data_IF_010369074624
#
_entry.id   IF_010369074624
#
_cell.length_a   1.000
_cell.length_b   1.000
_cell.length_c   1.000
_cell.angle_alpha   90.00
_cell.angle_beta   90.00
_cell.angle_gamma   90.00
#
_symmetry.space_group_name_H-M   'P 1'
#
loop_
_entity.id
_entity.type
_entity.pdbx_description
1 polymer ?
#
# COMPACT_ATOMS: atom_id res chain seq x y z
N UNK A 1 7.82 -16.09 -24.57
CA UNK A 1 8.08 -15.41 -25.65
C UNK A 1 7.09 -15.02 -26.34
N UNK A 2 6.72 -13.43 -26.35
CA UNK A 2 5.86 -12.70 -26.62
C UNK A 2 6.12 -12.85 -27.83
N UNK A 3 5.00 -13.10 -28.85
CA UNK A 3 4.90 -12.74 -30.25
C UNK A 3 4.22 -11.47 -31.04
N UNK A 4 4.42 -10.40 -31.85
CA UNK A 4 3.64 -9.18 -32.43
C UNK A 4 2.97 -9.78 -33.36
N UNK A 5 2.24 -9.77 -33.75
CA UNK A 5 1.35 -9.58 -35.50
C UNK A 5 1.95 -8.62 -36.31
N UNK A 6 2.57 -9.49 -37.49
CA UNK A 6 2.43 -8.51 -38.28
C UNK A 6 1.51 -7.13 -39.29
N UNK A 7 1.44 -6.28 -39.30
CA UNK A 7 0.25 -5.05 -39.65
C UNK A 7 0.31 -5.45 -41.18
N UNK A 8 1.26 -5.91 -41.90
CA UNK A 8 1.24 -6.17 -43.70
C UNK A 8 0.56 -7.81 -43.94
N UNK A 9 0.81 -8.65 -43.09
CA UNK A 9 0.55 -10.20 -43.29
C UNK A 9 -0.43 -10.72 -42.67
N UNK A 10 -0.34 -9.80 -40.91
CA UNK A 10 -1.46 -10.67 -39.91
C UNK A 10 -0.44 -12.08 -39.57
N UNK A 11 1.06 -12.59 -39.85
CA UNK A 11 1.22 -13.19 -39.00
C UNK A 11 2.27 -13.01 -38.13
N UNK A 12 2.88 -14.05 -37.23
CA UNK A 12 3.24 -13.44 -35.86
C UNK A 12 4.73 -13.68 -36.25
N UNK A 13 5.53 -12.77 -35.40
CA UNK A 13 6.50 -12.66 -35.56
C UNK A 13 7.14 -12.74 -34.28
N UNK A 14 8.70 -12.85 -33.74
CA UNK A 14 9.60 -12.65 -33.00
C UNK A 14 10.19 -11.31 -33.38
N UNK A 15 9.89 -10.88 -31.94
CA UNK A 15 10.28 -9.11 -31.83
C UNK A 15 11.67 -9.00 -32.05
N UNK A 16 12.34 -10.13 -32.02
CA UNK A 16 14.36 -10.02 -32.26
C UNK A 16 14.30 -10.61 -33.51
N UNK A 17 13.62 -10.84 -34.53
CA UNK A 17 13.55 -11.01 -35.83
C UNK A 17 14.15 -9.67 -36.69
N UNK A 18 15.02 -9.98 -37.40
CA UNK A 18 15.17 -8.28 -38.40
C UNK A 18 14.04 -8.13 -39.32
N UNK A 19 13.13 -9.43 -40.09
CA UNK A 19 12.30 -9.04 -40.84
C UNK A 19 11.37 -10.03 -40.69
N UNK A 20 10.00 -9.32 -41.23
CA UNK A 20 9.14 -10.45 -40.96
C UNK A 20 8.89 -12.07 -42.16
N UNK A 21 8.99 -13.03 -41.66
CA UNK A 21 9.47 -14.30 -42.21
C UNK A 21 8.11 -14.79 -43.44
N UNK A 22 7.09 -13.47 -43.24
CA UNK A 22 5.96 -13.66 -44.42
C UNK A 22 5.61 -13.48 -45.14
N UNK A 23 6.62 -11.99 -44.83
CA UNK A 23 6.03 -10.65 -46.21
C UNK A 23 7.54 -9.85 -46.17
N UNK A 24 8.62 -9.95 -45.30
CA UNK A 24 9.62 -9.41 -45.88
C UNK A 24 9.71 -7.81 -45.07
N UNK A 25 8.70 -7.56 -44.51
CA UNK A 25 8.56 -6.14 -43.58
C UNK A 25 9.63 -6.14 -42.44
N UNK A 26 10.74 -4.68 -42.37
CA UNK A 26 11.48 -4.56 -41.41
C UNK A 26 11.03 -4.64 -39.68
N UNK A 27 11.22 -5.66 -39.20
CA UNK A 27 10.65 -5.95 -37.87
C UNK A 27 10.58 -4.56 -36.57
N UNK A 28 11.79 -3.55 -36.96
CA UNK A 28 11.92 -2.19 -36.30
C UNK A 28 10.69 -1.68 -36.29
N UNK A 29 10.63 -1.58 -37.16
CA UNK A 29 9.11 -0.81 -37.91
C UNK A 29 8.06 -1.41 -37.32
N UNK A 30 7.55 -2.22 -36.97
CA UNK A 30 6.64 -2.90 -36.82
C UNK A 30 6.32 -2.36 -35.03
N UNK A 31 7.58 -2.62 -34.66
CA UNK A 31 7.51 -2.27 -32.65
C UNK A 31 7.19 -0.66 -32.68
N UNK A 32 7.82 -0.22 -33.64
CA UNK A 32 7.52 1.34 -33.00
C UNK A 32 5.96 1.72 -33.47
N UNK A 33 5.32 1.17 -34.47
CA UNK A 33 4.09 1.26 -34.72
C UNK A 33 3.04 0.49 -33.77
N UNK A 34 3.62 -0.11 -32.87
CA UNK A 34 2.65 -0.78 -32.32
C UNK A 34 2.61 -0.18 -30.72
N UNK A 35 3.72 0.65 -30.40
CA UNK A 35 4.11 1.34 -29.09
C UNK A 35 3.10 3.08 -29.51
N UNK A 36 3.51 3.70 -30.48
CA UNK A 36 2.64 4.50 -31.30
C UNK A 36 1.28 4.64 -31.04
N UNK A 37 1.01 3.10 -31.65
CA UNK A 37 -0.78 2.37 -31.53
C UNK A 37 -1.29 2.77 -30.03
N UNK A 38 -0.75 2.08 -29.06
CA UNK A 38 -0.66 1.81 -27.82
C UNK A 38 -0.56 3.25 -27.08
N UNK A 39 0.05 4.21 -27.43
CA UNK A 39 0.38 5.26 -26.61
C UNK A 39 -1.22 6.48 -27.31
N UNK A 40 -1.68 6.12 -28.51
CA UNK A 40 -2.24 6.84 -29.09
C UNK A 40 -3.73 6.22 -28.48
N UNK A 41 -3.80 5.20 -27.99
CA UNK A 41 -5.10 4.37 -27.48
C UNK A 41 -5.24 5.05 -26.11
N UNK A 42 -4.30 4.95 -25.68
CA UNK A 42 -4.17 5.43 -23.99
C UNK A 42 -4.27 6.81 -24.17
N UNK A 43 -3.89 8.00 -24.92
CA UNK A 43 -4.18 9.09 -24.54
C UNK A 43 -5.43 9.31 -25.14
N UNK A 44 -6.54 8.62 -26.45
CA UNK A 44 -7.76 8.90 -26.64
C UNK A 44 -8.95 8.76 -25.34
N UNK A 45 -8.20 7.74 -24.16
CA UNK A 45 -8.92 7.02 -23.05
C UNK A 45 -8.95 8.23 -22.02
N UNK A 46 -7.72 9.03 -22.08
CA UNK A 46 -7.39 10.27 -21.43
C UNK A 46 -8.53 11.23 -21.42
N UNK A 47 -8.60 11.69 -22.70
CA UNK A 47 -9.61 12.74 -23.41
C UNK A 47 -10.61 12.12 -22.80
N UNK A 48 -11.15 10.95 -23.43
CA UNK A 48 -12.33 11.09 -22.76
C UNK A 48 -13.06 11.15 -21.61
N UNK A 49 -12.19 10.51 -20.67
CA UNK A 49 -12.49 10.74 -19.01
C UNK A 49 -12.27 12.18 -19.17
N UNK A 50 -11.31 13.47 -18.87
CA UNK A 50 -11.19 14.61 -19.23
C UNK A 50 -12.68 15.49 -19.52
N UNK A 51 -13.63 15.23 -20.44
CA UNK A 51 -14.74 15.50 -21.04
C UNK A 51 -15.70 15.24 -20.30
N UNK A 52 -15.95 14.18 -19.68
CA UNK A 52 -17.07 13.94 -18.74
C UNK A 52 -16.93 14.11 -17.30
N UNK A 53 -15.65 15.06 -16.60
CA UNK A 53 -15.49 15.84 -15.51
C UNK A 53 -16.08 17.15 -15.94
N UNK A 54 -16.04 17.59 -16.76
CA UNK A 54 -16.56 19.51 -17.13
C UNK A 54 -17.91 19.82 -17.08
N UNK A 55 -19.11 18.72 -16.60
CA UNK A 55 -20.58 18.89 -16.83
C UNK A 55 -20.72 18.68 -15.78
N UNK A 56 -21.49 19.88 -14.83
CA UNK A 56 -22.07 19.73 -13.80
C UNK A 56 -21.33 20.84 -12.56
N UNK A 57 -21.68 22.16 -13.02
CA UNK A 57 -22.08 23.06 -11.89
C UNK A 57 -23.28 23.60 -11.34
N UNK A 58 -23.28 23.55 -10.01
CA UNK A 58 -23.86 24.63 -9.17
C UNK A 58 -24.61 24.45 -7.63
N UNK A 59 -23.92 24.78 -6.87
CA UNK A 59 -24.33 25.62 -6.08
C UNK A 59 -23.45 26.08 -4.49
N UNK A 60 -23.31 26.99 -4.61
CA UNK A 60 -22.96 28.29 -3.69
C UNK A 60 -23.97 28.20 -3.02
N UNK A 61 -24.07 28.64 -1.33
CA UNK A 61 -24.31 29.24 -0.71
C UNK A 61 -23.61 30.79 0.03
N UNK A 62 -22.97 31.67 0.27
CA UNK A 62 -22.83 32.62 0.61
C UNK A 62 -23.31 32.82 2.36
N UNK A 63 -22.48 33.24 3.34
CA UNK A 63 -22.58 33.78 4.15
C UNK A 63 -21.68 35.02 5.03
N UNK A 64 -22.51 36.15 4.96
CA UNK A 64 -22.05 37.57 5.25
C UNK A 64 -21.09 37.34 6.68
N UNK A 65 -20.10 38.12 7.26
CA UNK A 65 -19.24 38.87 7.53
C UNK A 65 -20.23 39.43 8.77
N UNK A 66 -19.52 39.39 10.35
CA UNK A 66 -19.24 40.74 11.24
C UNK A 66 -18.40 39.99 12.26
N UNK A 67 -17.44 41.17 12.64
CA UNK A 67 -16.68 41.27 13.96
C UNK A 67 -17.09 41.66 14.99
N UNK A 68 -17.32 40.75 15.92
CA UNK A 68 -17.13 41.56 17.41
C UNK A 68 -16.07 41.54 18.30
N UNK A 69 -16.55 42.65 19.33
CA UNK A 69 -15.80 42.99 19.94
C UNK A 69 -15.32 42.49 21.16
N UNK A 70 -13.35 42.60 21.64
CA UNK A 70 -13.17 41.83 22.96
C UNK A 70 -13.46 43.55 23.73
N UNK A 71 -13.93 43.27 25.35
CA UNK A 71 -12.95 44.43 25.75
C UNK A 71 -12.72 43.82 27.41
N UNK A 72 -11.24 43.88 27.72
CA UNK A 72 -10.86 44.18 28.91
C UNK A 72 -10.25 43.12 30.06
N UNK A 73 -9.24 42.83 30.98
CA UNK A 73 -8.24 43.52 31.41
C UNK A 73 -6.78 42.92 32.03
N UNK A 74 -5.99 43.63 32.45
CA UNK A 74 -5.75 44.69 33.18
C UNK A 74 -3.64 45.21 32.86
N UNK A 75 -3.63 46.14 32.92
CA UNK A 75 -2.13 46.60 33.02
C UNK A 75 -1.82 46.82 34.13
N UNK A 76 -0.53 46.37 34.76
CA UNK A 76 -0.20 47.69 36.07
C UNK A 76 1.18 48.19 35.93
N UNK A 77 1.68 49.17 35.62
CA UNK A 77 2.58 49.83 35.70
C UNK A 77 2.51 51.06 36.73
N UNK A 78 3.66 50.90 37.91
CA UNK A 78 3.69 51.66 38.77
C UNK A 78 5.26 52.53 38.40
N UNK A 79 5.11 53.84 38.42
CA UNK A 79 4.92 55.02 38.90
C UNK A 79 5.68 55.75 39.22
N UNK A 80 5.93 56.74 38.84
CA UNK A 80 6.36 58.04 39.20
C UNK A 80 7.56 58.93 38.45
N UNK A 81 6.24 59.97 37.58
CA UNK A 81 6.40 61.30 37.89
C UNK A 81 7.57 62.13 38.66
N UNK A 82 7.90 63.45 37.92
CA UNK A 82 7.33 64.80 37.78
C UNK A 82 8.37 65.46 36.77
N UNK A 83 7.37 66.38 36.30
CA UNK A 83 7.44 67.78 35.40
C UNK A 83 8.79 68.96 35.45
N UNK A 84 9.04 69.23 34.32
CA UNK A 84 9.70 70.07 33.91
C UNK A 84 10.35 71.78 34.08
N UNK A 85 11.42 72.40 34.50
CA UNK A 85 11.53 73.87 33.98
C UNK A 85 12.70 74.04 33.03
N UNK A 86 12.80 75.23 33.29
CA UNK A 86 13.07 75.98 31.37
C UNK A 86 14.07 76.89 31.91
N UNK A 87 15.17 77.38 30.88
CA UNK A 87 15.90 78.45 31.10
C UNK A 87 17.23 78.30 30.93
N UNK A 88 18.48 78.53 29.83
CA UNK A 88 19.14 80.03 30.27
C UNK A 88 19.96 79.80 29.57
N UNK A 89 21.03 80.08 28.56
CA UNK A 89 22.19 81.06 28.01
C UNK A 89 23.59 80.18 29.07
N UNK A 90 24.33 79.39 28.24
CA UNK A 90 25.60 80.44 27.74
C UNK A 90 26.49 79.88 26.64
N UNK A 91 27.05 80.43 26.17
CA UNK A 91 28.04 79.92 25.00
C UNK A 91 29.41 79.72 25.89
N UNK A 92 29.65 78.87 25.86
CA UNK A 92 31.70 78.62 25.02
C UNK A 92 31.58 77.52 24.45
N UNK A 93 32.44 77.58 23.06
CA UNK A 93 33.14 77.15 22.04
C UNK A 93 34.48 76.73 22.41
N UNK A 94 34.36 75.29 22.83
CA UNK A 94 35.57 74.25 23.22
C UNK A 94 35.63 73.08 22.19
N UNK A 95 36.74 73.69 21.21
CA UNK A 95 37.48 72.53 20.40
C UNK A 95 37.14 71.22 20.14
N UNK A 96 36.77 70.98 18.70
CA UNK A 96 36.75 70.22 18.29
C UNK A 96 37.46 69.41 18.28
N UNK A 97 37.65 68.24 19.53
CA UNK A 97 38.96 67.24 19.34
C UNK A 97 38.33 66.06 18.07
N UNK A 98 38.60 65.68 17.08
CA UNK A 98 38.08 64.71 16.50
C UNK A 98 38.54 63.19 17.02
N UNK A 99 37.58 62.99 17.51
CA UNK A 99 37.03 60.89 17.95
C UNK A 99 37.74 60.38 16.98
N UNK A 100 38.90 59.75 16.22
CA UNK A 100 39.65 58.95 15.63
C UNK A 100 38.39 57.60 15.72
N UNK A 101 37.53 56.95 14.84
CA UNK A 101 37.03 55.78 14.58
C UNK A 101 37.78 54.97 14.64
N UNK A 102 38.27 54.30 15.96
CA UNK A 102 39.06 53.04 16.43
C UNK A 102 38.46 51.89 14.72
N UNK A 103 39.24 51.23 13.91
CA UNK A 103 38.83 50.64 12.72
C UNK A 103 39.05 49.18 13.59
N UNK A 104 37.76 48.35 13.32
CA UNK A 104 37.72 47.01 13.42
C UNK A 104 39.43 46.42 13.44
N UNK A 105 39.94 45.91 14.50
CA UNK A 105 41.04 45.29 14.07
C UNK A 105 41.27 44.03 13.68
N UNK A 106 42.01 43.95 12.44
CA UNK A 106 42.10 42.43 11.10
C UNK A 106 41.73 41.46 11.90
N UNK A 107 42.57 41.27 13.43
CA UNK A 107 41.75 39.50 14.16
C UNK A 107 40.77 39.54 14.36
N UNK A 108 39.74 40.62 14.75
CA UNK A 108 38.48 40.64 15.01
C UNK A 108 37.30 39.82 14.21
N UNK A 109 37.74 40.47 12.90
CA UNK A 109 37.38 40.01 11.52
C UNK A 109 37.44 38.92 11.16
N UNK A 110 38.75 38.17 11.21
CA UNK A 110 39.22 36.73 11.24
C UNK A 110 38.02 36.18 12.20
N UNK A 111 37.98 36.66 13.62
CA UNK A 111 37.03 35.63 14.48
C UNK A 111 35.54 35.94 14.31
N UNK A 112 35.07 36.47 13.25
CA UNK A 112 33.89 36.63 12.78
C UNK A 112 33.39 36.17 11.65
N UNK A 113 34.95 35.78 10.85
CA UNK A 113 34.23 34.99 9.26
C UNK A 113 34.37 33.01 9.86
N UNK A 114 35.38 32.94 11.00
CA UNK A 114 35.20 31.86 11.83
C UNK A 114 34.10 31.25 12.54
N UNK A 115 33.29 32.72 12.99
CA UNK A 115 31.66 32.38 13.62
C UNK A 115 30.87 31.87 12.83
N UNK A 116 31.07 32.95 11.11
CA UNK A 116 30.25 32.51 10.92
C UNK A 116 29.93 31.83 10.01
N UNK A 117 31.35 30.71 9.87
CA UNK A 117 31.61 29.40 9.31
C UNK A 117 31.42 28.04 9.92
N UNK A 118 31.63 28.37 11.23
CA UNK A 118 30.54 27.29 12.52
C UNK A 118 29.35 27.38 12.28
N UNK A 119 29.01 28.79 12.46
CA UNK A 119 26.93 29.11 12.38
C UNK A 119 26.75 28.57 11.07
N UNK A 120 27.01 28.69 9.95
CA UNK A 120 26.78 28.36 8.70
C UNK A 120 26.76 26.47 8.72
N UNK A 121 28.19 25.87 9.08
CA UNK A 121 28.11 24.47 9.26
C UNK A 121 27.60 23.98 9.99
N UNK A 122 27.22 24.62 11.22
CA UNK A 122 26.13 23.96 11.84
C UNK A 122 24.77 23.87 11.69
N UNK A 123 24.10 25.13 11.43
CA UNK A 123 22.74 24.98 11.11
C UNK A 123 23.28 23.88 9.33
N UNK A 124 23.89 23.85 8.19
CA UNK A 124 24.07 23.63 7.45
C UNK A 124 23.69 21.88 7.72
N UNK A 125 24.63 21.40 9.01
CA UNK A 125 24.76 20.13 9.39
C UNK A 125 23.28 19.43 9.77
N UNK A 126 22.91 20.55 10.43
CA UNK A 126 21.00 20.58 10.56
C UNK A 126 20.07 20.13 9.81
N UNK A 127 20.75 21.05 8.81
CA UNK A 127 19.48 20.80 8.15
C UNK A 127 19.51 19.51 7.04
N UNK A 128 20.78 18.98 6.76
CA UNK A 128 20.88 17.69 6.15
C UNK A 128 20.70 16.85 6.62
N UNK A 129 20.94 16.89 8.45
CA UNK A 129 20.82 15.67 9.20
C UNK A 129 19.13 15.73 9.12
N UNK A 130 18.08 16.39 9.23
CA UNK A 130 16.74 16.57 9.79
C UNK A 130 16.28 16.03 8.38
N UNK A 131 16.87 16.78 7.21
CA UNK A 131 15.74 16.63 6.01
C UNK A 131 16.40 15.44 5.08
N UNK A 132 17.16 14.92 4.82
CA UNK A 132 18.08 14.07 4.22
C UNK A 132 18.98 12.82 4.92
N UNK A 133 19.40 12.89 6.19
CA UNK A 133 19.68 11.63 6.58
C UNK A 133 18.57 11.38 7.27
N UNK A 134 17.49 11.80 8.09
CA UNK A 134 16.83 10.76 9.35
C UNK A 134 15.96 10.47 8.53
N UNK A 135 15.34 11.35 7.07
CA UNK A 135 14.31 10.22 6.35
C UNK A 135 15.00 9.30 5.65
N UNK A 136 15.86 9.32 4.92
CA UNK A 136 16.58 8.31 4.30
C UNK A 136 16.96 6.80 5.59
N UNK A 137 17.37 7.22 6.70
CA UNK A 137 17.42 6.06 7.55
C UNK A 137 16.07 5.47 8.06
N UNK A 138 14.81 6.15 8.30
CA UNK A 138 13.72 5.97 8.54
C UNK A 138 13.34 5.15 7.37
N UNK A 139 13.10 5.54 6.25
CA UNK A 139 12.77 4.64 5.18
C UNK A 139 13.40 3.50 4.67
N UNK A 140 14.85 3.31 4.99
CA UNK A 140 15.68 2.13 5.04
C UNK A 140 15.56 1.22 5.96
N UNK A 141 15.07 1.71 7.34
CA UNK A 141 14.59 1.21 8.70
C UNK A 141 13.45 0.25 8.86
N UNK A 142 12.47 1.17 8.12
CA UNK A 142 11.05 0.78 8.22
C UNK A 142 10.54 -0.61 7.86
N UNK A 143 9.84 -1.53 8.34
CA UNK A 143 9.45 -2.37 8.01
C UNK A 143 8.28 -2.58 6.77
N UNK A 144 8.90 -3.81 5.85
CA UNK A 144 7.83 -3.67 4.42
C UNK A 144 6.44 -4.40 4.89
N UNK A 145 5.94 -4.13 4.21
CA UNK A 145 4.41 -4.40 4.25
C UNK A 145 3.97 -4.79 2.89
N UNK A 146 2.97 -5.71 2.88
CA UNK A 146 2.39 -5.57 0.92
C UNK A 146 1.27 -6.24 1.40
N UNK A 147 -0.07 -5.51 0.33
CA UNK A 147 -1.51 -4.98 0.55
C UNK A 147 -1.69 -6.65 -0.16
N UNK A 148 -3.01 -6.68 0.92
CA UNK A 148 -3.35 -8.15 0.36
C UNK A 148 -4.68 -8.23 -0.09
N UNK A 149 -5.53 -7.06 0.16
CA UNK A 149 -6.64 -6.50 -0.45
C UNK A 149 -6.87 -6.34 -2.20
N UNK A 150 -7.74 -6.31 -2.91
CA UNK A 150 -7.97 -6.57 -4.30
C UNK A 150 -7.58 -4.83 -4.67
N UNK A 151 -8.04 -3.94 -3.63
CA UNK A 151 -7.73 -2.79 -4.02
C UNK A 151 -7.72 -1.99 -2.28
N UNK A 152 -6.65 -1.46 -1.75
CA UNK A 152 -6.28 -0.61 -1.00
C UNK A 152 -6.03 0.77 -0.88
N UNK A 153 -7.16 1.32 -0.33
CA UNK A 153 -7.35 2.90 -0.28
C UNK A 153 -5.91 3.65 1.03
N UNK A 154 -5.24 4.35 0.17
CA UNK A 154 -4.63 5.54 1.16
C UNK A 154 -4.96 6.44 1.26
N UNK A 155 -5.07 7.09 2.84
CA UNK A 155 -6.02 8.20 2.99
C UNK A 155 -4.98 9.29 4.01
N UNK A 156 -5.63 10.57 4.02
CA UNK A 156 -4.96 11.79 4.64
C UNK A 156 -4.59 11.77 6.34
N UNK A 157 -5.71 10.84 6.75
CA UNK A 157 -6.19 10.79 8.05
C UNK A 157 -6.85 9.20 8.14
N UNK A 158 -6.69 9.03 9.20
CA UNK A 158 -6.72 7.85 9.94
C UNK A 158 -8.18 6.98 9.75
N UNK A 159 -9.27 8.42 9.56
CA UNK A 159 -10.69 7.97 9.55
C UNK A 159 -10.75 7.26 8.11
N UNK A 160 -11.47 6.53 8.32
CA UNK A 160 -11.98 5.53 7.16
C UNK A 160 -13.21 5.73 6.37
N UNK A 161 -14.11 6.29 7.08
CA UNK A 161 -15.26 6.47 6.07
C UNK A 161 -15.78 7.71 5.21
N UNK A 162 -14.97 8.98 5.52
CA UNK A 162 -15.30 10.17 4.41
C UNK A 162 -14.25 9.96 3.43
N UNK A 163 -14.97 10.16 1.59
CA UNK A 163 -14.65 9.98 0.42
C UNK A 163 -13.25 11.04 0.33
N UNK A 164 -13.25 12.16 0.79
CA UNK A 164 -12.87 13.39 1.01
C UNK A 164 -11.21 13.07 1.19
N UNK A 165 -10.91 12.35 2.00
CA UNK A 165 -9.31 11.97 2.48
C UNK A 165 -9.08 10.85 1.85
N UNK A 166 -9.31 10.27 0.83
CA UNK A 166 -8.71 9.18 -0.47
C UNK A 166 -7.74 9.99 -0.82
N UNK A 167 -6.39 9.51 -1.03
CA UNK A 167 -5.34 10.35 -1.27
C UNK A 167 -4.86 9.10 -2.67
N UNK A 168 -4.91 7.87 -2.43
CA UNK A 168 -4.30 6.89 -3.47
C UNK A 168 -4.96 5.84 -3.35
N UNK A 169 -4.74 4.82 -4.20
CA UNK A 169 -5.23 3.24 -4.07
C UNK A 169 -4.40 2.52 -4.53
N UNK A 170 -4.30 1.23 -4.61
CA UNK A 170 -3.06 0.50 -4.33
C UNK A 170 -3.60 -0.86 -4.64
N UNK A 171 -3.66 -1.77 -5.54
CA UNK A 171 -3.71 -2.82 -5.90
C UNK A 171 -2.71 -3.85 -4.83
N UNK A 172 -3.42 -5.20 -5.18
CA UNK A 172 -3.02 -6.41 -4.52
C UNK A 172 -1.14 -6.62 -4.95
N UNK A 173 -0.65 -6.46 -3.88
CA UNK A 173 0.89 -6.87 -3.78
C UNK A 173 1.93 -5.95 -3.96
N UNK A 174 1.11 -4.60 -4.10
CA UNK A 174 2.01 -3.47 -3.19
C UNK A 174 2.33 -3.34 -2.29
N UNK A 175 3.77 -2.95 -2.34
CA UNK A 175 4.67 -2.68 -0.88
C UNK A 175 4.42 -1.52 -0.03
N UNK A 176 4.33 -1.31 0.78
CA UNK A 176 4.42 -0.03 1.61
C UNK A 176 5.61 0.06 3.03
N UNK A 177 6.26 0.56 3.00
CA UNK A 177 7.07 1.12 4.12
C UNK A 177 6.44 1.62 5.27
N UNK A 178 6.62 1.04 6.66
CA UNK A 178 5.41 0.92 7.54
C UNK A 178 5.84 1.73 8.53
N UNK A 179 5.47 2.97 9.23
CA UNK A 179 5.84 4.01 10.24
C UNK A 179 6.11 3.67 11.53
N UNK A 180 4.37 3.10 11.51
CA UNK A 180 3.79 3.26 12.90
C UNK A 180 2.37 2.12 12.39
N UNK A 181 2.14 1.65 13.05
CA UNK A 181 0.47 0.80 13.24
C UNK A 181 -0.19 0.65 14.80
N UNK A 182 -1.78 0.58 14.69
CA UNK A 182 -2.54 0.67 15.42
C UNK A 182 -3.31 -0.05 15.58
N UNK A 183 -3.18 -1.42 16.53
CA UNK A 183 -3.87 -2.72 16.26
C UNK A 183 -5.19 -2.62 17.14
N UNK A 184 -5.28 -1.78 18.31
CA UNK A 184 -6.37 -2.31 19.45
C UNK A 184 -7.18 -1.28 19.00
N UNK A 185 -7.05 -0.51 18.20
CA UNK A 185 -8.10 0.84 18.10
C UNK A 185 -9.54 0.26 17.35
N UNK A 186 -10.69 0.57 17.43
CA UNK A 186 -12.10 0.43 16.53
C UNK A 186 -11.91 0.23 15.19
N UNK A 187 -10.78 0.89 14.52
CA UNK A 187 -10.46 0.70 13.14
C UNK A 187 -8.72 0.68 13.22
N UNK A 188 -8.56 -0.24 12.93
CA UNK A 188 -7.09 -0.35 13.08
C UNK A 188 -6.76 0.27 11.85
N UNK A 189 -5.29 0.70 11.95
CA UNK A 189 -4.31 0.98 10.68
C UNK A 189 -3.15 1.54 11.02
N UNK A 190 -2.56 1.61 9.71
CA UNK A 190 -1.09 1.80 9.72
C UNK A 190 -0.59 3.28 8.89
N UNK A 191 0.53 4.31 9.75
CA UNK A 191 0.64 4.99 8.90
C UNK A 191 2.22 4.77 7.69
N UNK A 192 1.86 4.74 6.80
CA UNK A 192 3.07 3.98 5.83
C UNK A 192 3.59 5.14 4.93
N UNK A 193 4.13 4.85 3.46
CA UNK A 193 4.94 5.47 2.60
C UNK A 193 4.97 4.81 1.47
N UNK A 194 4.21 4.94 0.45
CA UNK A 194 4.55 4.51 -0.92
C UNK A 194 5.66 5.06 -1.79
N UNK A 195 6.50 3.99 -1.89
CA UNK A 195 7.70 4.51 -2.51
C UNK A 195 8.46 3.41 -3.62
N UNK A 196 7.46 3.58 -4.82
CA UNK A 196 8.06 3.13 -5.80
C UNK A 196 9.52 3.07 -6.38
N UNK A 197 10.22 1.98 -7.10
CA UNK A 197 11.02 2.04 -7.85
C UNK A 197 11.36 2.15 -9.39
N UNK A 198 12.30 3.07 -9.96
CA UNK A 198 12.27 2.95 -11.81
C UNK A 198 13.05 1.88 -11.62
N UNK A 199 13.02 1.62 -13.22
CA UNK A 199 13.87 0.52 -13.57
C UNK A 199 15.07 0.39 -13.38
N UNK A 200 15.88 1.51 -12.80
CA UNK A 200 17.29 1.55 -12.48
C UNK A 200 17.58 1.52 -10.50
N UNK A 201 16.24 1.12 -9.85
CA UNK A 201 16.57 0.95 -9.01
C UNK A 201 16.18 2.63 -8.03
N UNK A 202 16.10 3.60 -8.55
CA UNK A 202 15.96 5.21 -7.57
C UNK A 202 14.25 5.06 -7.69
N UNK A 203 14.15 5.67 -6.55
CA UNK A 203 12.57 6.05 -5.75
C UNK A 203 12.38 6.90 -6.85
N UNK A 204 11.03 6.67 -7.31
CA UNK A 204 10.53 7.86 -8.12
C UNK A 204 10.08 8.89 -7.16
N UNK A 205 10.43 9.99 -6.54
CA UNK A 205 10.22 10.77 -5.31
C UNK A 205 8.68 11.93 -6.11
N UNK A 206 8.17 11.93 -7.26
CA UNK A 206 7.05 12.11 -8.14
C UNK A 206 5.84 11.54 -7.65
N UNK A 207 5.94 10.07 -7.21
CA UNK A 207 5.01 8.93 -7.03
C UNK A 207 5.20 8.61 -5.78
N UNK A 208 5.58 8.94 -4.93
CA UNK A 208 5.92 8.95 -3.37
C UNK A 208 4.63 9.64 -2.90
N UNK A 209 3.68 8.52 -2.05
CA UNK A 209 2.71 8.74 -0.86
C UNK A 209 2.77 8.23 0.05
N UNK A 210 2.51 9.24 1.30
CA UNK A 210 2.70 8.98 2.42
C UNK A 210 1.39 9.25 3.14
N UNK A 211 0.76 8.30 4.12
CA UNK A 211 -0.45 8.56 4.75
C UNK A 211 -0.56 6.97 5.54
N UNK A 212 -2.24 6.97 5.55
CA UNK A 212 -2.49 5.88 6.43
C UNK A 212 -3.70 5.16 5.38
N UNK A 213 -3.67 3.42 5.81
CA UNK A 213 -4.19 3.08 5.57
C UNK A 213 -4.72 1.66 6.46
N UNK A 214 -5.62 0.77 6.07
CA UNK A 214 -6.33 -0.07 7.12
C UNK A 214 -5.14 -1.32 7.43
N UNK A 215 -5.22 -1.42 8.67
CA UNK A 215 -4.06 -2.58 9.36
C UNK A 215 -4.36 -4.09 8.51
N UNK A 216 -5.96 -4.18 8.26
CA UNK A 216 -6.40 -5.71 8.07
C UNK A 216 -6.33 -5.69 6.74
N UNK A 217 -5.91 -5.09 5.97
CA UNK A 217 -5.48 -5.48 4.55
C UNK A 217 -4.49 -5.13 3.86
N UNK A 218 -3.39 -5.48 5.71
CA UNK A 218 -1.44 -5.80 5.14
C UNK A 218 -1.14 -6.53 5.90
N UNK A 219 -0.42 -7.20 5.04
CA UNK A 219 0.49 -8.40 5.24
C UNK A 219 1.95 -7.95 5.76
N UNK A 220 3.02 -8.44 6.74
CA UNK A 220 4.21 -8.51 6.51
C UNK A 220 4.91 -9.40 5.47
N UNK A 221 6.05 -9.50 4.89
CA UNK A 221 6.76 -9.24 3.76
C UNK A 221 6.68 -11.28 3.87
N UNK A 222 7.00 -11.41 4.87
CA UNK A 222 7.01 -13.05 4.34
C UNK A 222 5.42 -13.46 4.88
N UNK A 223 4.56 -13.52 5.41
CA UNK A 223 3.23 -14.11 5.28
C UNK A 223 3.01 -13.32 3.98
N UNK A 224 2.84 -12.39 3.62
CA UNK A 224 2.33 -11.91 2.02
C UNK A 224 3.31 -13.15 0.88
N UNK A 225 4.23 -13.29 1.04
CA UNK A 225 4.79 -14.24 0.11
C UNK A 225 4.41 -16.11 0.44
N UNK A 226 4.37 -16.14 1.56
CA UNK A 226 3.38 -17.29 2.11
C UNK A 226 2.40 -17.30 1.40
N UNK A 227 1.21 -16.59 1.66
CA UNK A 227 -0.04 -16.67 1.20
C UNK A 227 0.00 -16.41 -0.11
N UNK A 228 0.81 -15.94 -1.13
CA UNK A 228 0.90 -15.64 -2.34
C UNK A 228 1.08 -17.02 -3.19
N UNK A 229 2.24 -17.76 -2.32
CA UNK A 229 2.53 -19.05 -2.64
C UNK A 229 1.50 -20.00 -2.99
N UNK A 230 -0.05 -19.92 -2.00
CA UNK A 230 -0.88 -21.03 -1.50
C UNK A 230 -1.66 -21.00 -2.87
N UNK A 231 -1.92 -19.89 -3.82
CA UNK A 231 -2.31 -19.81 -4.55
C UNK A 231 -1.63 -20.48 -5.84
N UNK A 232 -2.11 -22.25 -6.26
CA UNK A 232 -1.87 -22.63 -7.20
C UNK A 232 -1.82 -22.38 -8.90
N UNK A 233 -2.99 -21.77 -9.07
CA UNK A 233 -3.54 -20.86 -10.36
C UNK A 233 -3.77 -19.34 -10.05
N UNK A 234 -4.41 -18.61 -11.27
CA UNK A 234 -4.70 -17.50 -10.81
C UNK A 234 -6.36 -17.42 -11.04
N UNK A 235 -6.97 -18.60 -11.22
CA UNK A 235 -8.29 -18.63 -10.65
C UNK A 235 -8.38 -19.03 -9.58
N UNK A 236 -7.34 -19.48 -9.15
CA UNK A 236 -7.64 -19.40 -6.99
C UNK A 236 -7.17 -18.28 -6.98
N UNK A 237 -6.32 -17.78 -6.81
CA UNK A 237 -6.46 -16.13 -6.33
C UNK A 237 -7.22 -15.08 -6.72
N UNK A 238 -8.48 -15.56 -8.07
CA UNK A 238 -9.03 -14.69 -8.47
C UNK A 238 -10.33 -15.04 -7.37
N UNK A 239 -11.19 -16.33 -7.64
CA UNK A 239 -11.83 -16.76 -6.47
C UNK A 239 -11.63 -16.48 -5.09
N UNK A 240 -10.31 -16.86 -4.37
CA UNK A 240 -10.17 -16.24 -3.19
C UNK A 240 -9.55 -14.82 -2.80
N UNK A 241 -10.17 -13.66 -3.32
CA UNK A 241 -9.96 -12.68 -3.78
C UNK A 241 -10.03 -11.78 -2.29
N UNK A 242 -11.07 -11.61 -1.95
CA UNK A 242 -11.28 -11.65 -0.77
C UNK A 242 -10.78 -11.23 0.84
N UNK A 243 -10.17 -10.75 1.41
CA UNK A 243 -9.29 -10.75 2.36
C UNK A 243 -9.46 -11.63 3.53
N UNK A 244 -10.58 -12.06 3.97
CA UNK A 244 -10.73 -12.76 4.77
C UNK A 244 -10.92 -14.30 4.77
N UNK A 245 -11.01 -15.00 3.48
CA UNK A 245 -10.24 -15.96 2.82
C UNK A 245 -9.27 -15.54 3.07
N UNK A 246 -8.36 -14.96 2.82
CA UNK A 246 -6.67 -14.95 2.73
C UNK A 246 -6.30 -15.15 3.83
N UNK A 247 -7.12 -14.85 4.98
CA UNK A 247 -6.31 -14.76 6.18
C UNK A 247 -6.72 -15.94 6.42
N UNK A 248 -8.14 -16.79 6.27
CA UNK A 248 -8.22 -17.69 6.88
C UNK A 248 -7.26 -18.78 6.39
N UNK A 249 -7.21 -19.06 5.18
CA UNK A 249 -5.81 -19.64 4.52
C UNK A 249 -4.77 -19.66 5.13
N UNK A 250 -4.21 -18.54 5.17
CA UNK A 250 -2.85 -18.16 5.77
C UNK A 250 -2.67 -18.72 7.33
N UNK A 251 -3.64 -18.58 8.40
CA UNK A 251 -3.70 -18.85 9.45
C UNK A 251 -3.90 -20.53 9.48
N UNK A 252 -4.47 -21.18 8.51
CA UNK A 252 -4.55 -22.33 8.90
C UNK A 252 -2.96 -23.35 8.37
N UNK A 253 -2.57 -22.74 7.03
CA UNK A 253 -1.24 -22.92 6.24
C UNK A 253 -0.10 -23.09 7.73
N UNK A 254 -0.27 -21.36 8.74
CA UNK A 254 0.59 -21.40 9.60
C UNK A 254 0.83 -22.21 10.73
N UNK A 255 -0.48 -23.09 10.97
CA UNK A 255 -0.92 -23.96 12.04
C UNK A 255 -0.39 -24.59 11.84
N UNK A 256 -0.50 -25.43 10.86
CA UNK A 256 -0.27 -26.70 10.10
C UNK A 256 0.98 -27.39 9.78
N UNK A 257 1.84 -25.89 10.09
CA UNK A 257 3.27 -25.23 9.22
C UNK A 257 3.27 -26.27 8.08
N UNK A 258 2.65 -25.73 6.87
CA UNK A 258 1.90 -26.00 5.66
C UNK A 258 2.98 -24.82 4.91
N UNK A 259 3.32 -25.29 3.60
CA UNK A 259 3.63 -23.72 2.89
C UNK A 259 3.55 -24.18 1.32
N UNK A 260 3.22 -23.40 0.55
CA UNK A 260 2.54 -23.55 -0.93
C UNK A 260 4.07 -23.43 -2.02
N UNK A 261 4.16 -23.36 -3.06
CA UNK A 261 4.95 -23.47 -4.25
C UNK A 261 6.03 -22.00 -4.15
N UNK A 262 6.85 -22.09 -3.27
CA UNK A 262 8.08 -21.26 -3.40
C UNK A 262 8.96 -21.89 -3.25
N UNK A 263 10.66 -20.75 -4.34
CA UNK A 263 11.59 -21.34 -4.53
C UNK A 263 12.39 -21.43 -3.18
N UNK A 264 12.73 -22.42 -2.48
CA UNK A 264 13.87 -22.21 -1.35
C UNK A 264 14.97 -21.32 -0.99
N UNK A 265 15.45 -21.06 -2.18
CA UNK A 265 16.62 -19.72 -2.60
C UNK A 265 15.90 -18.52 -2.01
N UNK A 266 14.23 -18.63 -2.57
CA UNK A 266 13.67 -17.31 -2.05
C UNK A 266 13.73 -16.92 -0.56
N UNK A 267 12.86 -18.21 0.17
CA UNK A 267 12.19 -18.16 0.62
C UNK A 267 13.18 -17.39 2.47
N UNK A 268 14.14 -17.36 2.13
CA UNK A 268 15.48 -16.83 3.25
C UNK A 268 15.14 -14.93 2.95
N UNK A 269 15.53 -14.93 1.68
CA UNK A 269 14.87 -13.06 1.10
C UNK A 269 13.91 -12.77 1.73
N UNK A 270 12.95 -13.86 1.73
CA UNK A 270 11.49 -13.63 1.66
C UNK A 270 11.02 -13.40 3.61
N UNK A 271 12.04 -13.85 4.84
CA UNK A 271 12.25 -14.02 5.89
C UNK A 271 11.59 -15.05 6.46
N UNK A 272 11.20 -15.95 5.37
CA UNK A 272 10.54 -17.41 5.29
C UNK A 272 11.48 -18.10 6.22
N UNK A 273 11.65 -18.41 7.37
CA UNK A 273 12.67 -19.33 8.42
C UNK A 273 11.68 -20.69 8.57
N UNK A 274 12.25 -22.02 8.57
CA UNK A 274 11.98 -23.13 9.65
C UNK A 274 10.85 -23.97 8.45
N UNK A 275 10.69 -23.67 6.78
CA UNK A 275 9.62 -24.23 6.15
C UNK A 275 10.02 -24.81 5.39
N UNK A 276 11.42 -25.28 4.95
CA UNK A 276 12.21 -25.78 3.84
C UNK A 276 11.73 -26.67 3.52
N UNK A 277 11.78 -27.37 4.86
CA UNK A 277 10.77 -28.64 4.72
C UNK A 277 9.73 -29.64 4.95
N UNK A 278 9.06 -28.25 4.69
CA UNK A 278 7.13 -28.64 4.80
C UNK A 278 6.92 -28.78 3.60
N UNK A 279 5.64 -29.54 3.85
CA UNK A 279 4.85 -30.31 3.06
C UNK A 279 4.09 -29.33 2.43
N UNK A 280 4.04 -29.33 0.82
CA UNK A 280 4.03 -28.11 0.00
C UNK A 280 1.90 -28.43 -0.20
N UNK A 281 1.39 -27.27 -0.20
CA UNK A 281 -0.12 -27.50 -0.54
C UNK A 281 -0.37 -26.32 -1.28
N UNK A 282 -1.20 -26.60 -2.10
CA UNK A 282 -1.99 -25.19 -3.14
C UNK A 282 -3.28 -25.54 -3.12
N UNK A 283 -4.13 -24.43 -3.08
CA UNK A 283 -5.36 -24.44 -3.82
C UNK A 283 -5.32 -24.20 -5.34
N UNK A 284 -5.49 -25.21 -6.10
CA UNK A 284 -6.10 -24.41 -7.58
C UNK A 284 -7.89 -24.65 -7.74
N UNK A 285 -7.99 -24.07 -8.58
CA UNK A 285 -8.78 -23.28 -9.21
C UNK A 285 -9.64 -23.81 -10.75
N UNK A 286 -11.06 -24.53 -11.08
CA UNK A 286 -11.22 -23.76 -12.16
C UNK A 286 -11.78 -22.32 -12.25
N UNK A 287 -11.95 -21.92 -13.44
CA UNK A 287 -12.50 -20.36 -13.97
C UNK A 287 -13.76 -20.50 -13.02
N UNK A 288 -14.43 -19.18 -12.89
CA UNK A 288 -15.11 -18.55 -11.73
C UNK A 288 -16.57 -19.13 -12.43
N UNK A 289 -16.93 -19.00 -13.80
CA UNK A 289 -18.04 -19.85 -14.77
C UNK A 289 -18.35 -21.07 -14.43
N UNK A 290 -17.56 -22.04 -13.72
CA UNK A 290 -17.92 -23.46 -13.85
C UNK A 290 -18.19 -23.95 -12.86
N UNK A 291 -19.03 -24.87 -13.12
CA UNK A 291 -20.23 -25.66 -12.46
C UNK A 291 -19.57 -26.44 -10.93
N UNK A 292 -18.24 -26.90 -11.25
CA UNK A 292 -17.66 -27.41 -10.47
C UNK A 292 -16.28 -26.64 -10.28
N UNK A 293 -15.88 -27.00 -8.96
CA UNK A 293 -14.61 -26.05 -8.70
C UNK A 293 -14.35 -26.34 -7.23
N UNK A 294 -13.15 -26.15 -6.68
CA UNK A 294 -12.36 -26.73 -5.80
C UNK A 294 -12.27 -25.60 -4.64
N UNK A 295 -13.12 -24.24 -4.55
CA UNK A 295 -13.76 -23.57 -3.73
C UNK A 295 -15.29 -23.67 -4.01
N UNK A 296 -16.00 -23.30 -2.76
CA UNK A 296 -17.14 -23.10 -2.50
C UNK A 296 -17.29 -22.00 -1.65
N UNK A 297 -18.66 -21.40 -1.84
CA UNK A 297 -19.28 -20.35 -0.84
C UNK A 297 -20.21 -20.16 -0.59
N UNK A 298 -20.72 -21.10 0.55
CA UNK A 298 -22.76 -20.50 0.91
C UNK A 298 -22.53 -20.26 2.27
N UNK A 299 -23.65 -20.04 2.67
CA UNK A 299 -24.01 -19.47 4.03
C UNK A 299 -25.19 -20.90 4.39
N UNK A 300 -24.42 -21.90 5.15
CA UNK A 300 -25.16 -23.20 5.60
C UNK A 300 -24.61 -23.33 7.18
N UNK A 301 -23.53 -22.87 7.69
CA UNK A 301 -23.71 -22.62 9.26
C UNK A 301 -24.71 -21.69 9.88
N UNK A 302 -24.65 -20.54 9.48
CA UNK A 302 -25.45 -19.34 9.66
C UNK A 302 -25.80 -18.69 8.34
N UNK A 303 -27.75 -19.03 8.48
CA UNK A 303 -27.96 -18.48 6.90
C UNK A 303 -28.13 -16.53 7.03
N UNK A 304 -28.01 -16.15 8.34
CA UNK A 304 -28.85 -14.80 9.11
C UNK A 304 -26.95 -13.61 8.40
N UNK A 305 -26.08 -14.67 8.12
CA UNK A 305 -24.61 -14.17 8.54
C UNK A 305 -24.22 -13.41 7.50
N UNK A 306 -23.76 -11.63 7.53
CA UNK A 306 -23.51 -11.00 6.64
C UNK A 306 -22.42 -11.73 5.51
N UNK A 307 -22.05 -12.48 6.57
CA UNK A 307 -20.67 -13.37 5.07
C UNK A 307 -21.06 -14.87 4.61
N UNK A 308 -20.51 -14.90 3.86
CA UNK A 308 -20.67 -16.67 3.47
C UNK A 308 -19.45 -17.63 4.04
N UNK A 309 -19.63 -18.45 4.11
CA UNK A 309 -19.11 -19.69 4.89
C UNK A 309 -18.33 -19.97 3.40
N UNK A 310 -16.80 -20.44 3.88
CA UNK A 310 -15.82 -20.93 2.27
C UNK A 310 -15.39 -22.61 2.72
N UNK A 311 -15.77 -23.48 1.67
CA UNK A 311 -15.18 -24.57 1.34
C UNK A 311 -14.61 -24.85 0.68
N UNK A 312 -12.92 -25.06 0.39
CA UNK A 312 -12.05 -25.25 -0.01
C UNK A 312 -11.13 -26.36 -0.19
N UNK A 313 -10.76 -27.26 -1.34
CA UNK A 313 -9.89 -28.00 -1.35
C UNK A 313 -8.09 -27.78 -1.96
N UNK A 314 -7.84 -28.09 -0.31
CA UNK A 314 -6.21 -28.05 -1.22
C UNK A 314 -5.48 -29.73 -1.10
N UNK A 315 -4.62 -28.73 -2.13
CA UNK A 315 -3.75 -30.34 -2.88
C UNK A 315 -2.27 -30.36 -2.47
N UNK A 316 -1.85 -31.43 -1.90
CA UNK A 316 -0.38 -31.77 -1.34
C UNK A 316 0.53 -31.96 -3.30
N UNK A 317 1.67 -31.10 -3.29
CA UNK A 317 1.73 -31.44 -4.74
C UNK A 317 2.71 -32.77 -4.58
N UNK A 318 3.48 -33.11 -3.36
CA UNK A 318 4.70 -34.61 -3.06
C UNK A 318 3.77 -35.63 -3.24
N UNK A 319 2.37 -35.81 -2.37
CA UNK A 319 1.53 -36.52 -1.80
C UNK A 319 0.22 -36.82 -2.99
N UNK A 320 0.18 -35.49 -3.87
CA UNK A 320 -1.04 -35.99 -4.14
C UNK A 320 -2.19 -36.20 -3.22
N UNK A 321 -2.38 -36.00 -2.43
CA UNK A 321 -3.30 -35.94 -1.18
C UNK A 321 -4.30 -34.80 -1.41
N UNK A 322 -5.13 -34.80 -1.27
CA UNK A 322 -6.15 -33.14 -0.99
C UNK A 322 -7.25 -33.37 -0.14
N UNK A 323 -7.62 -32.39 0.38
CA UNK A 323 -8.01 -32.27 2.02
C UNK A 323 -9.04 -31.26 1.93
N UNK A 324 -10.00 -31.24 1.89
CA UNK A 324 -11.52 -30.19 1.98
C UNK A 324 -11.17 -29.70 3.35
N UNK A 325 -11.52 -28.26 3.48
CA UNK A 325 -11.33 -27.16 4.84
C UNK A 325 -12.58 -26.75 4.74
N UNK A 326 -13.43 -26.43 5.68
CA UNK A 326 -14.22 -25.83 5.84
C UNK A 326 -14.78 -24.64 6.64
N UNK A 327 -13.96 -23.17 6.53
CA UNK A 327 -14.10 -22.00 7.12
C UNK A 327 -15.76 -21.46 7.69
N UNK A 328 -16.09 -20.88 8.69
CA UNK A 328 -17.21 -19.95 8.61
C UNK A 328 -16.54 -18.67 9.09
N UNK A 329 -17.27 -17.78 8.67
CA UNK A 329 -16.83 -16.03 8.76
C UNK A 329 -17.89 -16.11 9.69
N UNK A 330 -17.96 -14.83 10.76
CA UNK A 330 -18.66 -13.77 11.74
C UNK A 330 -18.87 -12.67 11.36
N UNK A 331 -19.98 -12.03 12.10
CA UNK A 331 -20.24 -10.98 11.31
C UNK A 331 -19.00 -9.30 11.39
N UNK A 332 -18.30 -9.98 12.71
CA UNK A 332 -16.82 -9.13 12.99
C UNK A 332 -15.53 -9.30 12.06
N UNK A 333 -15.87 -10.46 11.25
CA UNK A 333 -14.56 -10.88 9.97
C UNK A 333 -13.73 -11.78 10.86
N UNK A 334 -13.99 -12.43 11.91
CA UNK A 334 -13.57 -13.63 12.70
C UNK A 334 -13.89 -14.82 11.87
N UNK A 335 -12.68 -15.71 11.77
CA UNK A 335 -13.03 -17.10 11.23
C UNK A 335 -12.67 -18.20 12.22
N UNK A 336 -13.10 -19.30 12.00
CA UNK A 336 -12.79 -20.56 12.44
C UNK A 336 -12.92 -21.89 11.50
N UNK A 337 -12.52 -22.39 11.56
CA UNK A 337 -11.95 -23.75 10.53
C UNK A 337 -13.32 -24.84 11.24
N UNK A 338 -14.38 -25.20 10.94
CA UNK A 338 -15.06 -26.68 12.04
C UNK A 338 -15.07 -27.75 11.27
N UNK A 339 -14.34 -27.76 10.17
CA UNK A 339 -14.38 -29.17 9.25
C UNK A 339 -13.26 -29.27 8.47
N UNK A 340 -12.85 -29.86 9.00
CA UNK A 340 -11.24 -31.01 7.86
C UNK A 340 -11.75 -32.34 7.56
N UNK A 341 -11.51 -32.49 6.59
CA UNK A 341 -11.73 -33.91 5.77
C UNK A 341 -10.99 -34.72 4.35
N UNK A 342 -10.88 -35.34 4.46
CA UNK A 342 -10.05 -36.05 2.88
C UNK A 342 -10.83 -35.77 1.78
N UNK A 343 -10.56 -35.35 0.93
CA UNK A 343 -11.01 -35.70 -0.36
C UNK A 343 -10.32 -36.56 -1.67
N UNK A 344 -11.23 -36.62 -2.33
CA UNK A 344 -11.13 -37.46 -3.43
C UNK A 344 -9.86 -37.18 -4.13
N UNK A 345 -9.13 -38.15 -4.52
CA UNK A 345 -7.50 -37.70 -5.62
C UNK A 345 -8.17 -36.87 -6.64
N UNK A 346 -9.18 -36.82 -7.28
CA UNK A 346 -9.65 -36.16 -8.74
C UNK A 346 -10.74 -35.96 -8.29
N UNK A 347 -11.75 -34.92 -8.93
CA UNK A 347 -13.05 -33.87 -9.34
C UNK A 347 -13.20 -33.25 -8.52
N UNK A 348 -14.30 -32.46 -8.90
CA UNK A 348 -14.47 -31.03 -8.41
C UNK A 348 -15.79 -30.87 -7.72
N UNK A 349 -15.59 -29.94 -6.53
CA UNK A 349 -16.82 -30.31 -6.25
C UNK A 349 -18.10 -29.71 -7.02
N UNK A 350 -19.37 -30.25 -6.72
CA UNK A 350 -20.30 -29.93 -7.78
C UNK A 350 -20.78 -28.51 -7.35
N UNK A 351 -21.71 -27.43 -7.61
CA UNK A 351 -21.78 -26.29 -7.32
C UNK A 351 -23.69 -27.23 -6.55
N UNK A 352 -23.95 -26.68 -5.24
CA UNK A 352 -25.16 -26.41 -4.75
C UNK A 352 -24.97 -27.71 -3.95
N UNK A 353 -24.08 -28.66 -4.16
CA UNK A 353 -24.50 -30.14 -3.32
C UNK A 353 -23.89 -29.84 -2.10
N UNK A 354 -22.85 -29.29 -1.29
CA UNK A 354 -22.48 -28.50 -0.04
C UNK A 354 -23.39 -28.78 0.68
N UNK A 355 -23.59 -29.97 1.71
CA UNK A 355 -23.99 -29.97 2.97
C UNK A 355 -23.85 -29.74 4.32
N UNK A 356 -23.74 -29.08 5.14
CA UNK A 356 -23.60 -28.79 6.50
C UNK A 356 -24.50 -29.84 7.64
N UNK A 357 -24.02 -31.36 8.23
CA UNK A 357 -24.31 -32.13 8.36
C UNK A 357 -23.97 -31.68 10.00
N UNK A 358 -24.62 -32.59 10.82
CA UNK A 358 -24.25 -32.91 12.29
C UNK A 358 -24.27 -34.29 12.56
N UNK A 359 -23.59 -34.66 13.14
CA UNK A 359 -23.34 -36.40 13.69
C UNK A 359 -23.90 -36.06 14.96
N UNK A 360 -24.23 -37.65 15.57
CA UNK A 360 -24.98 -37.95 16.75
C UNK A 360 -24.26 -37.20 17.82
N UNK A 361 -23.03 -36.71 18.00
CA UNK A 361 -22.41 -36.01 18.65
C UNK A 361 -22.21 -34.84 18.87
N UNK A 362 -22.68 -34.09 18.05
CA UNK A 362 -23.13 -32.43 17.75
C UNK A 362 -21.89 -32.05 16.75
N UNK A 363 -20.77 -32.70 16.15
CA UNK A 363 -19.60 -32.80 15.07
C UNK A 363 -20.19 -32.56 13.85
N UNK A 364 -19.78 -31.38 13.31
CA UNK A 364 -20.50 -31.18 12.08
C UNK A 364 -19.13 -31.90 10.87
N UNK A 365 -20.05 -32.44 9.87
CA UNK A 365 -19.22 -32.59 9.09
C UNK A 365 -19.58 -32.44 7.10
N UNK A 366 -18.83 -32.38 5.88
CA UNK A 366 -19.27 -31.87 4.85
C UNK A 366 -19.49 -32.83 4.18
N UNK A 367 -21.11 -33.02 3.62
CA UNK A 367 -21.49 -33.53 2.38
C UNK A 367 -21.39 -32.96 0.98
N UNK A 368 -20.66 -33.69 0.70
CA UNK A 368 -20.32 -32.50 -1.18
C UNK A 368 -20.09 -33.80 -1.81
N UNK A 369 -20.66 -33.48 -3.56
CA UNK A 369 -20.66 -34.38 -4.21
C UNK A 369 -19.71 -33.92 -5.37
N UNK A 370 -18.82 -34.95 -5.97
CA UNK A 370 -17.70 -34.67 -6.89
C UNK A 370 -17.89 -34.97 -8.26
N UNK A 371 -17.53 -33.69 -9.12
CA UNK A 371 -17.40 -34.04 -10.63
C UNK A 371 -16.30 -34.65 -11.25
N UNK A 372 -16.25 -35.24 -12.00
CA UNK A 372 -14.49 -35.88 -12.31
C UNK A 372 -14.42 -35.21 -13.74
#
# INVERSE_FOLDING_TARGET
MALIKCPECGRMVSPNAEECPGCGAPAKELISQQQNQAEAEKNEIITKVTEKVHGEETYAPAIQEEPTKIPFLEQQAASNSVEPETQSSKSIIEEMDAEKKKGIPTWGIVIIIVALLLLAGTVGGLFYYKNVYLPKKRDAEAPRYYVMAQNLNMRSTPEFEADYNKIASFPFGTELLIYDSVKNATKPYMHGKYAPMDARGKVMKDKCVEGYVSYNFMLPKADFFLLNSIFGNDDARTMLAEARYKRALLSYFKSEGFRGDIDPAKMSEYGIIGLSSAPRWQVFCRHEKAKSNNVYRSRKYRKDSKYTDLAVIIKNLETQERRLLYFVFDDDESFRLIHEQSAPCEGYMKDKTLKLETDDYGCYYVDVEYEY
#
